data_IF_703596660252
#
_entry.id   IF_703596660252
#
_cell.length_a   1.000
_cell.length_b   1.000
_cell.length_c   1.000
_cell.angle_alpha   90.00
_cell.angle_beta   90.00
_cell.angle_gamma   90.00
#
_symmetry.space_group_name_H-M   'P 1'
#
loop_
_entity.id
_entity.type
_entity.pdbx_description
1 polymer ?
#
# COMPACT_ATOMS: atom_id res chain seq x y z
N UNK A 1 16.13 -14.60 -8.70
CA UNK A 1 14.76 -13.77 -8.89
C UNK A 1 14.98 -12.24 -10.04
N UNK A 2 14.16 -11.47 -10.84
CA UNK A 2 14.61 -10.29 -11.82
C UNK A 2 15.07 -9.10 -10.93
N UNK A 3 16.00 -9.14 -10.58
CA UNK A 3 16.50 -7.75 -9.94
C UNK A 3 16.00 -6.17 -10.79
N UNK A 4 16.03 -6.68 -12.08
CA UNK A 4 15.52 -5.79 -13.50
C UNK A 4 14.01 -5.49 -12.57
N UNK A 5 13.12 -6.33 -13.10
CA UNK A 5 11.64 -5.53 -12.52
C UNK A 5 11.65 -4.81 -11.33
N UNK A 6 12.30 -5.53 -10.26
CA UNK A 6 12.32 -4.58 -9.19
C UNK A 6 12.68 -2.89 -8.90
N UNK A 7 13.90 -2.92 -9.52
CA UNK A 7 14.47 -2.24 -9.59
C UNK A 7 13.84 -0.50 -10.68
N UNK A 8 13.00 -1.04 -11.34
CA UNK A 8 11.99 -0.56 -12.46
C UNK A 8 10.89 -0.08 -11.32
N UNK A 9 10.26 -0.91 -10.65
CA UNK A 9 9.08 -0.38 -9.64
C UNK A 9 9.76 0.64 -8.48
N UNK A 10 10.75 0.14 -8.21
CA UNK A 10 11.66 0.86 -7.02
C UNK A 10 12.01 2.45 -7.65
N UNK A 11 12.30 2.29 -8.53
CA UNK A 11 12.80 3.85 -9.53
C UNK A 11 11.54 4.68 -10.10
N UNK A 12 10.27 3.69 -10.13
CA UNK A 12 9.09 4.56 -10.40
C UNK A 12 7.91 5.06 -9.01
N UNK A 13 8.16 4.32 -8.05
CA UNK A 13 7.97 4.76 -7.03
C UNK A 13 8.46 6.54 -6.83
N UNK A 14 9.88 6.08 -6.52
CA UNK A 14 10.80 6.97 -6.18
C UNK A 14 10.79 8.39 -7.02
N UNK A 15 10.19 8.44 -8.22
CA UNK A 15 9.69 9.35 -9.02
C UNK A 15 8.05 10.31 -8.67
N UNK A 16 7.55 9.23 -8.09
CA UNK A 16 6.16 9.78 -7.56
C UNK A 16 6.58 10.88 -6.31
N UNK A 17 7.60 10.83 -5.48
CA UNK A 17 7.69 11.17 -4.89
C UNK A 17 8.37 12.63 -4.79
N UNK A 18 9.15 12.56 -6.32
CA UNK A 18 9.88 14.04 -6.96
C UNK A 18 8.84 14.74 -7.30
N UNK A 19 7.92 14.06 -8.56
CA UNK A 19 7.07 14.45 -8.90
C UNK A 19 5.72 15.78 -8.17
N UNK A 20 5.24 14.61 -7.24
CA UNK A 20 4.51 15.13 -6.25
C UNK A 20 4.69 15.80 -5.25
N UNK A 21 5.64 15.25 -4.74
CA UNK A 21 5.88 15.85 -2.91
C UNK A 21 7.09 17.23 -3.19
N UNK A 22 7.87 17.29 -4.19
CA UNK A 22 9.18 18.11 -4.31
C UNK A 22 8.29 19.02 -3.24
N UNK A 23 7.12 19.91 -3.69
CA UNK A 23 7.18 21.70 -3.02
C UNK A 23 6.56 21.46 -2.07
N UNK A 24 6.11 20.25 -1.48
CA UNK A 24 4.84 19.86 -0.24
C UNK A 24 5.48 19.76 1.16
N UNK A 25 6.55 18.34 0.65
CA UNK A 25 7.44 18.28 2.04
C UNK A 25 8.73 18.14 1.44
N UNK A 26 9.82 18.33 3.12
CA UNK A 26 11.25 18.50 2.77
C UNK A 26 11.64 17.15 2.46
N UNK A 27 12.86 16.93 1.54
CA UNK A 27 13.11 15.63 1.05
C UNK A 27 12.86 13.95 2.20
N UNK A 28 13.53 14.77 3.64
CA UNK A 28 13.62 13.54 4.19
C UNK A 28 12.48 13.19 5.03
N UNK A 29 11.41 13.70 4.72
CA UNK A 29 9.30 13.44 4.88
C UNK A 29 9.09 12.56 3.67
N UNK A 30 9.44 12.70 2.48
CA UNK A 30 8.76 11.49 1.54
C UNK A 30 8.86 10.23 1.91
N UNK A 31 9.52 9.68 2.68
CA UNK A 31 9.47 8.51 3.27
C UNK A 31 7.97 8.12 3.99
N UNK A 32 7.52 9.26 5.05
CA UNK A 32 6.88 9.38 5.68
C UNK A 32 5.29 9.55 4.47
N UNK A 33 5.16 9.92 3.39
CA UNK A 33 4.13 9.65 2.52
C UNK A 33 4.06 8.60 1.96
N UNK A 34 5.28 8.26 0.87
CA UNK A 34 5.79 6.89 0.40
C UNK A 34 5.17 5.64 0.32
N UNK A 35 6.21 5.17 1.61
CA UNK A 35 5.97 3.74 2.20
C UNK A 35 4.79 3.51 2.70
N UNK A 36 4.14 4.32 3.31
CA UNK A 36 2.74 3.93 3.38
C UNK A 36 1.72 3.87 2.37
N UNK A 37 1.93 4.91 1.53
CA UNK A 37 0.88 4.39 0.23
C UNK A 37 1.24 3.02 -0.74
N UNK A 38 2.60 2.80 -0.87
CA UNK A 38 3.25 1.45 -1.15
C UNK A 38 2.30 0.39 -0.52
N UNK A 39 2.53 0.12 0.69
CA UNK A 39 1.68 -1.10 1.54
C UNK A 39 -0.19 -0.41 1.18
N UNK A 40 -0.17 0.53 1.54
CA UNK A 40 -1.96 0.81 0.95
C UNK A 40 -2.17 0.11 0.04
N UNK A 41 -1.76 0.67 -0.93
CA UNK A 41 -1.77 0.09 -2.73
C UNK A 41 -1.74 -1.55 -3.05
N UNK A 42 -0.65 -1.90 -2.16
CA UNK A 42 -0.61 -3.29 -1.93
C UNK A 42 -1.63 -3.95 -1.38
N UNK A 43 -2.16 -3.75 -0.30
CA UNK A 43 -3.42 -4.11 0.49
C UNK A 43 -4.88 -3.51 -0.78
N UNK A 44 -5.16 -2.45 -1.15
CA UNK A 44 -5.76 -2.29 -1.90
C UNK A 44 -5.96 -3.19 -3.13
N UNK A 45 -5.20 -3.93 -3.77
CA UNK A 45 -4.97 -5.12 -5.09
C UNK A 45 -5.16 -6.45 -4.55
N UNK A 46 -4.85 -6.94 -3.17
CA UNK A 46 -4.80 -7.80 -2.96
C UNK A 46 -6.47 -7.74 -2.73
N UNK A 47 -7.56 -7.01 -1.89
CA UNK A 47 -9.00 -7.27 -1.67
C UNK A 47 -9.75 -6.59 -2.74
N UNK A 48 -9.28 -6.18 -3.60
CA UNK A 48 -9.71 -5.41 -4.69
C UNK A 48 -11.21 -6.80 -5.75
N UNK A 49 -10.61 -7.93 -6.01
CA UNK A 49 -11.28 -8.77 -6.17
C UNK A 49 -12.14 -9.44 -4.96
N UNK A 50 -12.01 -9.38 -4.07
CA UNK A 50 -13.02 -9.89 -2.91
C UNK A 50 -13.47 -9.04 -2.08
N UNK A 51 -13.87 -7.26 -2.94
CA UNK A 51 -14.49 -6.91 -2.70
C UNK A 51 -15.58 -6.67 -2.06
N UNK A 52 -16.27 -7.11 -3.21
CA UNK A 52 -18.34 -7.71 -3.57
C UNK A 52 -18.43 -8.78 -2.16
N UNK A 53 -17.75 -9.53 -2.64
CA UNK A 53 -18.34 -10.23 -1.04
C UNK A 53 -17.67 -10.25 0.18
N UNK A 54 -16.63 -8.91 0.11
CA UNK A 54 -16.95 -8.59 2.09
C UNK A 54 -17.92 -7.93 2.05
N UNK A 55 -18.53 -6.83 1.38
CA UNK A 55 -19.79 -5.93 1.15
C UNK A 55 -21.33 -6.77 1.19
N UNK A 56 -21.18 -8.17 0.73
CA UNK A 56 -21.91 -8.94 0.70
C UNK A 56 -22.23 -9.60 2.01
N UNK A 57 -21.20 -9.79 2.73
CA UNK A 57 -21.19 -10.25 4.30
C UNK A 57 -21.36 -9.11 5.36
N UNK A 58 -20.77 -8.01 4.93
CA UNK A 58 -21.06 -6.93 5.83
C UNK A 58 -22.67 -6.76 5.89
N UNK A 59 -23.09 -6.25 4.29
CA UNK A 59 -24.65 -6.49 4.63
C UNK A 59 -25.87 -7.31 5.11
N UNK A 60 -24.95 -8.94 5.22
CA UNK A 60 -25.98 -9.67 5.91
C UNK A 60 -25.80 -9.45 7.49
N UNK A 61 -24.47 -9.26 7.85
CA UNK A 61 -24.18 -8.97 9.55
C UNK A 61 -25.40 -7.71 9.64
N UNK A 62 -25.25 -7.07 9.31
CA UNK A 62 -26.20 -5.72 9.53
C UNK A 62 -27.74 -5.82 9.20
N UNK A 63 -28.05 -6.41 8.15
CA UNK A 63 -29.67 -6.43 7.89
C UNK A 63 -30.35 -8.02 7.86
N UNK A 64 -29.61 -9.32 8.06
CA UNK A 64 -30.35 -10.00 8.53
C UNK A 64 -30.00 -10.55 10.09
N UNK A 65 -28.61 -9.92 10.48
CA UNK A 65 -27.93 -10.67 11.95
C UNK A 65 -28.30 -9.77 13.28
N UNK A 66 -28.57 -8.35 12.37
CA UNK A 66 -28.96 -7.01 13.32
C UNK A 66 -27.68 -7.13 14.05
N UNK A 67 -26.75 -7.10 13.69
CA UNK A 67 -25.29 -6.77 14.50
C UNK A 67 -24.96 -5.46 14.44
N UNK A 68 -24.38 -4.80 15.25
CA UNK A 68 -24.21 -3.43 15.72
C UNK A 68 -22.51 -3.41 15.73
N UNK A 69 -21.86 -4.80 15.92
CA UNK A 69 -20.61 -4.61 15.60
C UNK A 69 -20.29 -5.65 14.77
N UNK A 70 -19.67 -5.89 13.85
CA UNK A 70 -19.20 -6.97 12.76
C UNK A 70 -18.22 -8.04 13.38
N UNK A 71 -18.86 -9.20 12.59
CA UNK A 71 -17.72 -10.28 13.66
C UNK A 71 -16.46 -10.21 12.90
N UNK A 72 -15.13 -10.50 12.69
CA UNK A 72 -14.34 -10.61 12.35
C UNK A 72 -13.81 -11.86 11.20
N UNK A 73 -14.23 -13.04 11.64
CA UNK A 73 -14.15 -14.39 10.98
C UNK A 73 -15.09 -14.41 9.81
N UNK A 74 -16.03 -13.99 9.38
CA UNK A 74 -16.57 -14.35 8.15
C UNK A 74 -16.24 -13.03 7.64
N UNK A 75 -15.66 -11.49 8.11
CA UNK A 75 -15.17 -10.90 6.81
C UNK A 75 -14.15 -11.25 6.36
N UNK A 76 -13.00 -12.36 7.17
CA UNK A 76 -11.96 -12.50 7.31
C UNK A 76 -11.72 -13.78 5.70
N UNK A 77 -12.75 -14.45 6.02
CA UNK A 77 -12.74 -15.83 5.59
C UNK A 77 -13.16 -14.84 3.81
N UNK A 78 -14.62 -14.18 3.96
CA UNK A 78 -15.28 -13.86 2.51
C UNK A 78 -13.78 -12.63 2.02
N UNK A 79 -13.16 -12.09 2.47
CA UNK A 79 -11.82 -11.48 1.96
C UNK A 79 -10.72 -12.62 1.33
N UNK A 80 -10.34 -13.56 2.38
CA UNK A 80 -9.69 -14.85 1.91
C UNK A 80 -8.35 -14.36 2.38
N UNK A 81 -8.11 -13.22 3.25
CA UNK A 81 -6.90 -12.58 4.24
C UNK A 81 -7.36 -11.96 5.42
N UNK A 82 -6.18 -12.07 6.43
CA UNK A 82 -6.51 -12.04 8.20
C UNK A 82 -6.82 -10.65 7.98
N UNK A 83 -6.94 -10.11 7.00
CA UNK A 83 -7.66 -8.25 7.04
C UNK A 83 -8.40 -8.43 5.64
N UNK A 84 -9.47 -6.96 6.17
CA UNK A 84 -10.64 -6.81 5.02
C UNK A 84 -10.21 -5.01 5.16
N UNK A 85 -11.36 -4.69 3.92
CA UNK A 85 -11.86 -3.57 4.49
C UNK A 85 -13.41 -3.37 4.01
N UNK A 86 -14.45 -3.16 4.98
CA UNK A 86 -15.88 -2.64 4.87
C UNK A 86 -16.38 -1.61 4.15
N UNK A 87 -15.80 -0.67 3.48
CA UNK A 87 -15.88 0.68 2.94
C UNK A 87 -16.64 0.21 1.65
N UNK A 88 -16.98 0.57 0.67
CA UNK A 88 -17.75 0.77 -0.73
C UNK A 88 -16.64 1.16 -1.28
N UNK A 89 -15.34 1.94 -0.81
CA UNK A 89 -14.20 2.29 -1.30
C UNK A 89 -12.94 1.29 -1.80
N UNK A 90 -12.35 1.78 -2.67
CA UNK A 90 -11.11 0.92 -3.37
C UNK A 90 -9.90 2.43 -3.72
N UNK A 91 -8.62 2.38 -3.68
CA UNK A 91 -8.24 3.54 -4.61
C UNK A 91 -8.74 3.94 -6.04
N UNK A 92 -8.71 2.88 -6.69
CA UNK A 92 -9.47 3.60 -8.00
C UNK A 92 -10.81 4.23 -8.08
N UNK A 93 -11.99 3.72 -7.37
CA UNK A 93 -13.03 4.09 -7.03
C UNK A 93 -12.74 5.97 -6.02
N UNK A 94 -11.97 5.68 -5.67
CA UNK A 94 -12.05 6.91 -4.85
C UNK A 94 -11.03 8.35 -6.11
N UNK A 95 -10.62 7.53 -6.40
CA UNK A 95 -9.54 8.69 -8.26
C UNK A 95 -10.60 8.99 -8.96
N UNK A 96 -12.18 7.86 -9.08
CA UNK A 96 -12.86 8.10 -10.58
C UNK A 96 -13.86 9.33 -9.98
N UNK A 97 -13.96 8.80 -8.59
CA UNK A 97 -15.31 9.83 -7.97
C UNK A 97 -14.47 11.65 -7.48
N UNK A 98 -13.03 11.52 -7.22
CA UNK A 98 -12.86 12.45 -6.77
C UNK A 98 -12.53 13.59 -8.28
N UNK A 99 -12.02 12.51 -9.34
CA UNK A 99 -11.71 13.38 -10.81
C UNK A 99 -13.03 14.34 -10.85
N UNK A 100 -14.55 13.96 -11.05
CA UNK A 100 -15.21 14.81 -10.99
C UNK A 100 -15.81 15.86 -9.46
N UNK A 101 -14.96 15.37 -9.00
CA UNK A 101 -15.02 16.10 -7.36
C UNK A 101 -14.13 15.90 -6.30
N UNK A 102 -13.21 17.03 -6.40
CA UNK A 102 -12.21 16.69 -5.62
C UNK A 102 -12.21 17.05 -4.34
N UNK A 103 -13.40 18.17 -3.73
CA UNK A 103 -13.40 17.84 -2.53
C UNK A 103 -13.44 17.14 -2.01
N UNK A 104 -14.67 16.09 -2.35
CA UNK A 104 -15.01 14.82 -1.61
C UNK A 104 -14.06 13.77 -1.24
N UNK A 105 -12.81 13.94 -1.89
CA UNK A 105 -11.49 12.93 -2.15
C UNK A 105 -11.47 12.55 -0.52
N UNK A 106 -10.98 13.76 0.37
CA UNK A 106 -10.54 13.59 1.43
C UNK A 106 -11.74 12.84 2.74
N UNK A 107 -12.70 13.09 2.66
CA UNK A 107 -14.11 12.21 3.38
C UNK A 107 -13.79 11.06 2.84
N UNK A 108 -13.68 10.86 1.66
CA UNK A 108 -13.87 9.22 0.97
C UNK A 108 -12.88 8.47 1.32
N UNK A 109 -11.77 9.11 1.24
CA UNK A 109 -10.64 8.45 1.75
C UNK A 109 -10.54 7.77 3.26
N UNK A 110 -10.37 8.90 3.93
CA UNK A 110 -10.91 8.68 5.62
C UNK A 110 -11.80 7.43 5.59
N UNK A 111 -13.02 7.47 4.96
CA UNK A 111 -13.78 6.42 5.41
C UNK A 111 -13.41 4.83 4.51
N UNK A 112 -12.57 5.31 3.37
CA UNK A 112 -11.66 3.81 3.42
C UNK A 112 -10.55 3.96 4.34
N UNK A 113 -10.25 4.44 4.73
CA UNK A 113 -9.02 3.92 5.67
C UNK A 113 -9.87 3.22 7.12
N UNK A 114 -10.92 3.79 7.53
CA UNK A 114 -11.64 3.50 8.13
C UNK A 114 -12.44 2.09 8.58
N UNK A 115 -12.48 1.72 7.15
CA UNK A 115 -13.10 0.70 6.61
C UNK A 115 -12.14 -0.85 7.04
N UNK A 116 -10.74 -0.77 7.10
CA UNK A 116 -9.92 -1.40 7.43
C UNK A 116 -9.98 -2.47 9.08
N UNK A 117 -10.00 -3.43 8.86
CA UNK A 117 -9.73 -4.42 9.91
C UNK A 117 -8.98 -3.72 10.76
N UNK A 118 -8.93 -3.80 12.51
CA UNK A 118 -7.86 -3.12 13.45
C UNK A 118 -6.73 -3.63 13.10
N UNK A 119 -5.91 -4.87 12.68
CA UNK A 119 -4.67 -4.77 12.47
C UNK A 119 -3.82 -4.42 11.47
N UNK A 120 -4.93 -3.84 9.99
CA UNK A 120 -3.89 -2.94 9.30
C UNK A 120 -4.59 -1.19 9.80
N UNK A 121 -5.56 -1.07 10.90
CA UNK A 121 -5.47 0.36 10.82
C UNK A 121 -4.51 0.52 12.18
N UNK A 122 -4.00 0.02 12.82
CA UNK A 122 -3.09 0.00 13.88
C UNK A 122 -1.64 0.08 12.77
N UNK A 123 -1.48 -0.47 11.67
CA UNK A 123 -0.49 0.19 10.76
C UNK A 123 -0.51 1.40 10.33
N UNK A 124 -1.59 1.69 9.82
CA UNK A 124 -2.38 2.92 9.50
C UNK A 124 -1.90 3.79 10.34
N UNK A 125 -2.19 3.44 11.80
CA UNK A 125 -1.66 5.09 12.81
C UNK A 125 -0.27 4.65 12.91
N UNK A 126 0.63 3.77 12.63
CA UNK A 126 1.63 3.78 12.94
C UNK A 126 2.69 4.58 12.15
N UNK A 127 2.22 5.33 10.95
CA UNK A 127 2.68 5.50 9.82
C UNK A 127 2.04 6.57 9.69
N UNK A 128 1.35 7.42 10.95
CA UNK A 128 0.47 8.56 10.66
C UNK A 128 0.00 8.90 9.82
N UNK A 129 -0.93 8.26 8.80
CA UNK A 129 -1.37 8.22 7.27
C UNK A 129 -2.30 9.06 7.21
N UNK A 130 -3.12 9.67 8.66
CA UNK A 130 -4.52 9.99 8.56
C UNK A 130 -3.81 11.86 8.31
N UNK A 131 -2.75 11.78 9.19
CA UNK A 131 -2.35 13.25 9.39
C UNK A 131 -1.44 13.79 7.45
N UNK A 132 -0.87 12.36 7.08
CA UNK A 132 -0.05 12.70 5.47
C UNK A 132 -1.44 12.67 4.58
N UNK A 133 -2.55 12.21 4.62
CA UNK A 133 -3.63 12.43 4.05
C UNK A 133 -4.09 13.83 3.83
N UNK A 134 -4.37 14.08 5.28
CA UNK A 134 -4.94 15.28 5.66
C UNK A 134 -3.95 16.72 4.78
N UNK A 135 -2.57 16.69 4.83
CA UNK A 135 -1.85 17.72 4.80
C UNK A 135 -1.56 17.60 2.97
N UNK A 136 -1.75 16.31 2.31
CA UNK A 136 -1.54 16.09 0.87
C UNK A 136 -2.76 16.72 0.39
N UNK A 137 -4.15 16.37 0.64
CA UNK A 137 -5.66 17.19 0.91
C UNK A 137 -5.24 18.76 0.49
N UNK A 138 -4.68 19.28 2.08
CA UNK A 138 -4.66 20.77 2.24
C UNK A 138 -3.95 21.43 0.68
N UNK A 139 -2.64 20.85 0.58
CA UNK A 139 -2.09 21.49 -0.47
C UNK A 139 -2.35 20.54 -2.20
N UNK A 140 -3.55 20.12 -2.42
CA UNK A 140 -3.97 19.59 -3.14
C UNK A 140 -3.22 18.51 -4.21
N UNK A 141 -2.36 18.18 -3.83
CA UNK A 141 -1.47 16.60 -4.15
C UNK A 141 -2.20 15.13 -4.05
N UNK A 142 -3.01 15.61 -3.24
CA UNK A 142 -3.85 13.86 -2.48
C UNK A 142 -3.93 13.37 -4.07
N UNK A 143 -4.57 13.77 -4.77
CA UNK A 143 -5.37 13.41 -6.15
C UNK A 143 -4.31 13.19 -7.23
N UNK A 144 -2.91 13.62 -7.16
CA UNK A 144 -1.63 13.32 -7.70
C UNK A 144 -1.24 12.09 -7.69
N UNK A 145 -0.97 12.04 -6.19
CA UNK A 145 -0.37 10.59 -5.52
C UNK A 145 -1.45 9.70 -5.85
N UNK A 146 -2.11 9.75 -5.66
CA UNK A 146 -3.56 8.85 -5.79
C UNK A 146 -3.26 8.03 -7.47
N UNK A 147 -3.52 9.30 -8.26
CA UNK A 147 -3.08 8.59 -9.73
C UNK A 147 -1.87 7.82 -9.99
N UNK A 148 -0.74 8.64 -9.18
CA UNK A 148 0.74 7.58 -9.58
C UNK A 148 0.23 6.64 -8.99
N UNK A 149 -0.29 6.35 -7.76
CA UNK A 149 -0.14 4.84 -7.49
C UNK A 149 -0.94 3.67 -8.26
N UNK A 150 -2.14 4.15 -8.64
CA UNK A 150 -3.09 4.05 -9.87
C UNK A 150 -2.20 3.50 -11.30
N UNK A 151 -1.11 4.41 -11.72
CA UNK A 151 -0.53 4.20 -12.84
C UNK A 151 -0.79 2.60 -13.62
N UNK A 152 -0.64 2.08 -15.10
CA UNK A 152 -0.83 0.84 -15.46
C UNK A 152 0.04 0.37 -15.70
N UNK A 153 1.55 1.28 -15.65
CA UNK A 153 2.93 1.47 -15.55
C UNK A 153 3.82 0.51 -14.68
N UNK A 154 3.00 0.20 -13.49
CA UNK A 154 3.45 -0.47 -12.25
C UNK A 154 2.28 -1.94 -12.01
N UNK A 155 3.02 -2.52 -11.68
CA UNK A 155 2.33 -3.79 -11.35
C UNK A 155 2.72 -4.01 -9.48
N UNK A 156 1.48 -3.90 -8.51
CA UNK A 156 1.55 -4.33 -7.26
C UNK A 156 0.90 -5.84 -7.04
N UNK A 157 0.46 -6.47 -7.88
CA UNK A 157 -0.72 -7.15 -7.96
C UNK A 157 -0.03 -8.53 -7.88
N UNK A 158 -0.27 -9.68 -7.29
CA UNK A 158 0.07 -10.83 -7.00
C UNK A 158 -0.10 -11.74 -8.46
N UNK A 159 -0.68 -11.24 -9.48
CA UNK A 159 -1.24 -11.33 -10.74
C UNK A 159 -0.25 -10.89 -12.49
N UNK A 160 0.04 -11.26 -12.81
CA UNK A 160 0.94 -11.04 -14.39
C UNK A 160 0.06 -9.77 -14.74
N UNK A 161 0.34 -8.55 -14.95
CA UNK A 161 -1.05 -7.63 -16.05
C UNK A 161 0.22 -7.23 -17.16
N UNK A 162 -0.31 -6.83 -17.91
CA UNK A 162 0.26 -5.86 -19.63
C UNK A 162 0.03 -4.14 -19.23
N UNK A 163 1.36 -3.93 -19.77
CA UNK A 163 1.08 -2.25 -19.39
C UNK A 163 0.35 -2.08 -20.82
N UNK A 164 -0.02 -0.51 -20.85
CA UNK A 164 -0.73 0.04 -22.00
C UNK A 164 0.15 -0.27 -23.59
N UNK A 165 1.55 0.39 -23.65
CA UNK A 165 2.30 -0.44 -24.65
C UNK A 165 2.65 -1.73 -24.76
N UNK A 166 2.04 -2.63 -24.00
CA UNK A 166 1.59 -4.21 -24.44
C UNK A 166 3.25 -5.01 -23.73
N UNK A 167 3.95 -4.57 -22.63
CA UNK A 167 4.67 -5.16 -22.20
C UNK A 167 4.52 -5.72 -21.12
N UNK A 168 4.73 -6.92 -20.49
CA UNK A 168 4.43 -7.89 -19.58
C UNK A 168 4.88 -6.92 -18.27
N UNK A 169 4.15 -6.96 -16.91
CA UNK A 169 4.41 -6.88 -15.72
C UNK A 169 4.48 -7.94 -15.26
N UNK A 170 5.54 -8.57 -14.34
CA UNK A 170 5.34 -9.80 -13.68
C UNK A 170 4.48 -9.32 -12.32
N UNK A 171 3.62 -10.80 -11.62
CA UNK A 171 3.25 -10.44 -10.48
C UNK A 171 4.40 -9.94 -9.70
N UNK A 172 4.22 -9.30 -8.55
CA UNK A 172 4.51 -9.13 -7.33
C UNK A 172 4.74 -10.03 -6.41
N UNK A 173 5.42 -10.80 -6.26
CA UNK A 173 5.39 -11.63 -4.72
C UNK A 173 5.35 -11.10 -3.61
N UNK A 174 4.94 -12.04 -2.12
CA UNK A 174 4.99 -11.43 -1.07
C UNK A 174 6.38 -11.00 -0.37
N UNK A 175 7.33 -12.44 -1.30
CA UNK A 175 8.96 -11.83 -1.21
C UNK A 175 9.82 -10.79 -1.72
N UNK A 176 8.77 -10.46 -3.60
CA UNK A 176 9.40 -9.24 -4.02
C UNK A 176 8.96 -7.93 -3.51
N UNK A 177 7.44 -8.16 -3.10
CA UNK A 177 7.68 -7.05 -2.33
C UNK A 177 8.24 -6.61 -1.08
N UNK A 178 8.17 -7.60 -0.39
CA UNK A 178 9.59 -7.09 1.26
C UNK A 178 10.93 -6.55 0.28
N UNK A 179 11.20 -7.21 -0.84
CA UNK A 179 12.55 -6.61 -1.55
C UNK A 179 12.25 -4.75 -2.28
N UNK A 180 11.41 -4.61 -2.75
CA UNK A 180 10.95 -3.61 -2.71
C UNK A 180 11.12 -2.17 -1.63
N UNK A 181 10.06 -2.91 -1.03
CA UNK A 181 9.82 -1.99 0.43
C UNK A 181 11.99 -2.06 1.25
N UNK A 182 12.24 -2.91 1.02
CA UNK A 182 13.56 -3.10 1.85
C UNK A 182 14.20 -1.79 1.03
N UNK A 183 14.28 -1.73 -0.26
CA UNK A 183 15.09 -1.36 -1.15
C UNK A 183 14.85 0.49 -1.47
N UNK A 184 13.28 0.65 -0.83
CA UNK A 184 13.10 2.05 -0.94
C UNK A 184 13.12 3.01 0.38
N UNK A 185 13.29 1.84 1.49
CA UNK A 185 14.12 2.17 2.75
C UNK A 185 15.03 2.52 2.75
N UNK A 186 16.44 1.61 2.06
CA UNK A 186 17.59 1.76 1.78
C UNK A 186 18.00 3.26 1.08
N UNK A 187 17.13 3.75 -0.27
CA UNK A 187 17.07 5.18 -0.99
C UNK A 187 16.30 5.63 -0.23
N UNK A 188 15.47 5.88 0.85
CA UNK A 188 15.04 7.20 1.84
C UNK A 188 16.47 7.39 2.39
N UNK A 189 16.73 6.06 3.22
CA UNK A 189 18.00 6.53 4.60
C UNK A 189 19.10 7.19 3.91
N UNK A 190 19.82 6.96 2.68
CA UNK A 190 20.58 7.30 1.47
C UNK A 190 20.62 9.12 1.34
N UNK A 191 19.45 9.48 1.06
CA UNK A 191 18.97 10.30 1.15
C UNK A 191 18.91 11.32 1.98
N UNK A 192 18.95 10.99 3.55
CA UNK A 192 18.66 11.24 4.55
C UNK A 192 20.23 11.39 5.04
N UNK A 193 21.35 10.93 4.61
CA UNK A 193 22.68 10.54 5.28
C UNK A 193 22.31 9.72 6.51
N UNK A 194 21.53 9.12 6.35
CA UNK A 194 21.76 7.96 7.76
C UNK A 194 22.32 6.82 7.54
N UNK A 195 23.15 6.39 8.31
CA UNK A 195 24.12 5.12 8.13
C UNK A 195 23.02 4.15 7.69
N UNK A 196 23.60 3.26 6.87
CA UNK A 196 23.37 2.11 6.68
C UNK A 196 23.11 1.01 7.42
N UNK A 197 24.03 1.03 7.96
CA UNK A 197 23.94 -0.30 9.65
C UNK A 197 22.97 0.42 10.34
N UNK A 198 22.31 1.21 10.72
CA UNK A 198 21.72 1.46 11.98
C UNK A 198 20.05 0.93 11.84
N UNK A 199 19.23 0.40 10.46
CA UNK A 199 17.91 0.20 9.68
C UNK A 199 17.81 -0.64 9.47
N UNK A 200 18.47 -1.84 9.18
CA UNK A 200 17.98 -3.02 9.32
C UNK A 200 19.42 -4.12 9.08
N UNK A 201 19.23 -5.67 9.14
CA UNK A 201 20.06 -6.34 9.10
C UNK A 201 19.94 -6.57 7.66
N UNK A 202 21.14 -6.78 6.29
CA UNK A 202 20.67 -7.15 5.07
C UNK A 202 20.28 -8.80 5.24
N UNK A 203 19.52 -9.16 4.15
CA UNK A 203 19.02 -10.44 3.93
C UNK A 203 19.93 -11.60 4.17
N UNK A 204 20.69 -11.61 3.34
CA UNK A 204 22.11 -12.33 3.07
C UNK A 204 23.08 -12.79 4.37
N UNK A 205 23.03 -11.84 5.36
CA UNK A 205 23.12 -12.15 6.48
C UNK A 205 22.87 -12.90 7.54
N UNK A 206 21.05 -12.62 7.48
CA UNK A 206 20.11 -12.93 7.85
C UNK A 206 20.56 -14.70 7.44
N UNK A 207 20.30 -14.56 6.24
CA UNK A 207 20.38 -16.22 5.98
C UNK A 207 21.74 -16.49 6.34
N UNK A 208 22.99 -15.96 6.19
CA UNK A 208 23.65 -17.04 6.59
C UNK A 208 23.53 -17.39 8.48
N UNK A 209 23.40 -16.57 8.57
CA UNK A 209 22.81 -16.67 10.47
C UNK A 209 22.21 -18.13 10.48
N UNK A 210 21.06 -18.20 9.80
CA UNK A 210 19.91 -19.07 9.79
C UNK A 210 20.37 -20.24 9.32
N UNK A 211 21.45 -20.40 8.35
CA UNK A 211 21.86 -21.40 7.75
C UNK A 211 22.87 -21.95 8.86
N UNK A 212 23.82 -21.00 9.60
CA UNK A 212 24.80 -21.47 11.04
C UNK A 212 23.84 -22.44 12.18
N UNK A 213 22.71 -21.19 12.41
CA UNK A 213 21.55 -21.99 13.42
C UNK A 213 20.96 -23.20 13.34
N UNK A 214 20.78 -23.38 12.22
CA UNK A 214 19.51 -24.55 11.85
C UNK A 214 20.36 -25.47 10.76
N UNK A 215 21.49 -25.30 10.24
CA UNK A 215 22.00 -26.49 9.15
C UNK A 215 22.31 -27.70 10.43
N UNK A 216 21.85 -28.69 9.54
CA UNK A 216 22.24 -30.30 10.60
C UNK A 216 23.56 -30.10 10.30
N UNK A 217 24.07 -30.63 11.94
CA UNK A 217 25.26 -31.01 12.05
C UNK A 217 25.45 -32.65 12.08
#
# INVERSE_FOLDING_TARGET
>A
MDHSVHNKLVSFIWSIADDCLRDVYVRGKYRDVILPMVVLRRLDTLLEPTKDAVLEEVRYQQVEMELTEFDDEPLKEASGYVFYNTSKWTLRSLYTAASNNPEILLANFEEYLEGFSDNVKEIIQCFNLYAQIRHMSHKNVLLDVVEKFLSPYINLTPEDAVDPDGYRLPALTNLGMGYVFEELIRKFNEENNEEAGEHFTPREVIELMTHFVFAPI
#
